data_IF_413136637019
#
_entry.id   IF_413136637019
#
_cell.length_a   1.000
_cell.length_b   1.000
_cell.length_c   1.000
_cell.angle_alpha   90.00
_cell.angle_beta   90.00
_cell.angle_gamma   90.00
#
_symmetry.space_group_name_H-M   'P 1'
#
loop_
_entity.id
_entity.type
_entity.pdbx_description
1 polymer ?
#
# COMPACT_ATOMS: atom_id res chain seq x y z
N UNK A 1 17.71 -11.09 3.84
CA UNK A 1 17.87 -9.63 5.09
C UNK A 1 17.56 -8.88 4.29
N UNK A 2 18.44 -7.59 4.04
CA UNK A 2 18.02 -6.18 3.64
C UNK A 2 17.25 -6.07 2.51
N UNK A 3 17.53 -6.65 1.08
CA UNK A 3 16.38 -6.23 0.19
C UNK A 3 14.96 -6.80 0.75
N UNK A 4 14.60 -7.56 1.42
CA UNK A 4 13.59 -8.06 1.91
C UNK A 4 12.95 -6.99 2.71
N UNK A 5 13.38 -6.04 3.51
CA UNK A 5 12.75 -5.40 4.60
C UNK A 5 12.92 -3.98 3.74
N UNK A 6 14.41 -3.75 2.80
CA UNK A 6 13.98 -2.49 2.08
C UNK A 6 12.59 -2.63 0.91
N UNK A 7 12.76 -3.72 -0.01
CA UNK A 7 11.79 -3.46 -0.82
C UNK A 7 10.02 -3.44 -0.13
N UNK A 8 9.79 -4.28 1.05
CA UNK A 8 8.60 -4.04 1.67
C UNK A 8 8.15 -2.82 2.30
N UNK A 9 9.50 -2.34 2.47
CA UNK A 9 9.29 -1.01 3.07
C UNK A 9 8.97 0.17 2.41
N UNK A 10 9.35 0.03 1.07
CA UNK A 10 9.75 0.74 -0.24
C UNK A 10 7.93 0.71 -0.32
N UNK A 11 7.25 -0.47 -0.57
CA UNK A 11 6.21 -1.41 -1.44
C UNK A 11 5.07 -0.39 -0.43
N UNK A 12 5.61 -0.39 1.02
CA UNK A 12 4.57 0.40 1.87
C UNK A 12 4.01 1.83 1.74
N UNK A 13 5.27 2.51 1.79
CA UNK A 13 5.08 3.56 1.84
C UNK A 13 5.01 4.35 0.45
N UNK A 14 5.28 3.76 -0.84
CA UNK A 14 4.13 3.70 -1.79
C UNK A 14 2.75 3.64 -1.84
N UNK A 15 2.23 3.00 -1.45
CA UNK A 15 1.00 2.78 -1.26
C UNK A 15 0.03 4.06 -0.29
N UNK A 16 0.95 4.10 0.89
CA UNK A 16 0.79 5.54 1.73
C UNK A 16 0.84 6.32 0.80
N UNK A 17 2.05 6.62 0.04
CA UNK A 17 2.17 8.33 -0.55
C UNK A 17 1.28 7.53 -1.84
N UNK A 18 0.51 6.82 -2.25
CA UNK A 18 -0.52 7.23 -3.99
C UNK A 18 -1.96 7.37 -2.45
N UNK A 19 -2.46 6.82 -1.72
CA UNK A 19 -3.63 7.61 -0.54
C UNK A 19 -3.43 8.99 -0.34
N UNK A 20 -2.12 9.91 0.09
CA UNK A 20 -1.82 10.85 -0.18
C UNK A 20 -2.18 12.05 -1.66
N UNK A 21 -1.45 11.01 -2.63
CA UNK A 21 -1.79 11.88 -3.93
C UNK A 21 -3.36 11.62 -4.16
N UNK A 22 -4.33 10.78 -4.07
CA UNK A 22 -5.30 10.97 -3.94
C UNK A 22 -6.36 11.68 -3.27
N UNK A 23 -5.92 11.89 -1.82
CA UNK A 23 -6.40 13.41 -1.41
C UNK A 23 -5.91 14.68 -1.69
N UNK A 24 -4.85 14.75 -2.45
CA UNK A 24 -4.07 15.78 -3.20
C UNK A 24 -5.13 16.47 -4.09
N UNK A 25 -5.24 14.78 -4.99
CA UNK A 25 -6.22 15.00 -6.25
C UNK A 25 -7.90 15.64 -5.91
N UNK A 26 -8.29 15.38 -4.70
CA UNK A 26 -9.67 15.64 -3.99
C UNK A 26 -9.84 16.66 -3.29
N UNK A 27 -8.87 17.17 -3.39
CA UNK A 27 -8.65 18.58 -2.80
C UNK A 27 -8.93 19.61 -3.25
N UNK A 28 -9.86 20.57 -2.33
CA UNK A 28 -11.02 21.87 -3.23
C UNK A 28 -9.92 22.82 -3.50
N UNK A 29 -8.55 22.80 -2.69
CA UNK A 29 -7.85 23.89 -3.13
C UNK A 29 -6.52 23.95 -4.10
N UNK A 30 -7.07 24.53 -5.22
CA UNK A 30 -5.81 24.59 -6.59
C UNK A 30 -4.53 24.58 -6.02
N UNK A 31 -3.76 24.97 -5.23
CA UNK A 31 -2.60 24.98 -4.73
C UNK A 31 -2.12 23.52 -4.41
N UNK A 32 -3.41 22.62 -3.99
CA UNK A 32 -2.99 21.56 -3.48
C UNK A 32 -2.98 20.12 -4.72
N UNK A 33 -3.75 21.15 -5.47
CA UNK A 33 -4.00 20.14 -6.93
C UNK A 33 -2.53 19.82 -7.57
N UNK A 34 -2.37 21.15 -7.76
CA UNK A 34 -0.89 21.50 -8.75
C UNK A 34 -0.09 20.83 -8.13
N UNK A 35 0.51 20.26 -6.69
CA UNK A 35 0.97 19.44 -6.39
C UNK A 35 1.10 17.96 -6.85
N UNK A 36 0.30 17.26 -7.03
CA UNK A 36 0.13 16.55 -8.19
C UNK A 36 0.65 16.31 -9.65
N UNK A 37 1.72 16.73 -9.36
CA UNK A 37 2.62 16.39 -10.73
C UNK A 37 3.13 15.27 -10.79
N UNK A 38 3.73 14.62 -11.54
CA UNK A 38 4.42 13.60 -12.03
C UNK A 38 6.37 13.68 -11.59
N UNK A 39 6.52 14.83 -11.82
CA UNK A 39 7.50 15.27 -11.27
C UNK A 39 7.81 15.17 -9.62
N UNK A 40 7.10 15.65 -9.06
CA UNK A 40 6.66 15.31 -7.73
C UNK A 40 6.79 13.98 -7.36
N UNK A 41 5.97 13.09 -7.70
CA UNK A 41 5.66 11.61 -7.63
C UNK A 41 7.11 11.17 -7.74
N UNK A 42 7.91 11.71 -8.80
CA UNK A 42 9.12 10.63 -9.08
C UNK A 42 9.97 11.03 -8.33
N UNK A 43 10.18 12.37 -7.65
CA UNK A 43 10.89 12.63 -5.97
C UNK A 43 10.63 12.12 -4.99
N UNK A 44 9.17 11.90 -4.98
CA UNK A 44 8.86 11.25 -3.43
C UNK A 44 9.01 9.75 -3.41
N UNK A 45 9.07 9.38 -4.59
CA UNK A 45 10.19 7.92 -5.04
C UNK A 45 11.02 7.62 -4.33
N UNK A 46 12.03 8.33 -5.60
CA UNK A 46 13.48 8.59 -4.99
C UNK A 46 13.69 8.52 -3.71
N UNK A 47 12.91 9.69 -3.06
CA UNK A 47 13.26 9.53 -1.18
C UNK A 47 12.87 8.54 -0.78
N UNK A 48 11.81 8.17 -0.79
CA UNK A 48 11.14 6.89 -0.09
C UNK A 48 12.03 5.45 -0.45
N UNK A 49 12.84 5.37 -1.21
CA UNK A 49 13.74 4.27 -1.91
C UNK A 49 14.91 4.72 -1.10
N UNK A 50 15.26 6.04 -1.31
CA UNK A 50 16.47 6.35 -0.50
C UNK A 50 16.77 5.95 1.20
N UNK A 51 15.77 6.41 1.46
CA UNK A 51 15.60 6.75 3.35
C UNK A 51 15.02 5.14 3.26
N UNK A 52 14.74 4.08 3.10
CA UNK A 52 14.51 3.01 3.25
C UNK A 52 15.53 2.05 3.09
N UNK A 53 16.52 2.66 2.25
CA UNK A 53 18.00 1.76 1.68
C UNK A 53 18.81 2.63 3.24
N UNK A 54 18.56 3.72 3.99
CA UNK A 54 19.53 4.04 4.76
C UNK A 54 18.68 3.45 5.89
N UNK A 55 17.70 3.90 6.40
CA UNK A 55 17.09 3.21 7.65
C UNK A 55 17.64 1.49 7.66
N UNK A 56 17.58 0.55 6.99
CA UNK A 56 17.70 -0.80 6.64
C UNK A 56 19.22 -1.35 6.42
N UNK A 57 20.49 -0.45 6.31
CA UNK A 57 21.12 -0.18 6.17
C UNK A 57 22.23 -0.91 7.25
N UNK A 58 21.52 -0.53 8.82
CA UNK A 58 22.18 -1.22 10.05
C UNK A 58 21.94 -2.76 10.07
N UNK A 59 21.22 -3.21 9.21
CA UNK A 59 20.91 -5.02 8.67
C UNK A 59 22.57 -5.55 8.74
N UNK A 60 23.10 -4.54 7.67
CA UNK A 60 24.14 -5.36 7.73
C UNK A 60 25.29 -5.46 9.08
N UNK A 61 25.45 -4.53 10.06
CA UNK A 61 25.66 -4.76 11.49
C UNK A 61 25.43 -5.58 12.21
N UNK A 62 23.56 -5.18 12.18
CA UNK A 62 23.52 -5.65 13.55
C UNK A 62 22.84 -7.20 13.44
N UNK A 63 22.42 -7.77 11.75
CA UNK A 63 22.48 -9.03 11.67
C UNK A 63 23.32 -10.18 11.68
N UNK A 64 23.56 -11.27 12.34
CA UNK A 64 24.17 -12.54 12.19
C UNK A 64 23.50 -13.71 11.71
N UNK A 65 24.12 -14.56 11.24
CA UNK A 65 23.72 -15.77 10.48
C UNK A 65 23.97 -16.96 11.54
N UNK A 66 23.26 -17.77 11.65
CA UNK A 66 23.19 -18.74 12.61
C UNK A 66 23.11 -18.73 13.92
N UNK A 67 22.38 -17.84 13.97
CA UNK A 67 22.10 -17.85 15.69
C UNK A 67 21.41 -19.10 16.43
N UNK A 68 21.79 -19.72 17.66
CA UNK A 68 21.07 -20.71 18.03
C UNK A 68 20.17 -19.59 19.37
N UNK A 69 18.76 -20.58 19.45
CA UNK A 69 17.69 -20.29 20.31
C UNK A 69 16.71 -18.70 19.69
N UNK A 70 17.25 -18.41 18.60
CA UNK A 70 16.34 -17.34 18.01
C UNK A 70 15.25 -18.30 17.29
N UNK A 71 13.76 -17.21 16.97
CA UNK A 71 12.96 -17.78 16.39
C UNK A 71 13.04 -17.87 14.62
N UNK A 72 14.53 -17.02 13.84
CA UNK A 72 15.11 -17.52 12.94
C UNK A 72 16.43 -17.86 12.95
N UNK A 73 16.53 -18.40 12.05
CA UNK A 73 18.29 -18.90 11.31
C UNK A 73 19.28 -17.26 11.44
N UNK A 74 18.90 -15.96 10.93
CA UNK A 74 19.32 -14.49 10.73
C UNK A 74 18.22 -13.57 11.72
N UNK A 75 18.88 -13.30 12.37
CA UNK A 75 18.52 -12.13 13.27
C UNK A 75 19.54 -11.52 14.30
N UNK A 76 18.96 -10.57 14.93
CA UNK A 76 20.02 -9.31 15.43
C UNK A 76 20.27 -10.04 16.83
N UNK A 77 21.89 -9.62 16.30
CA UNK A 77 22.95 -10.26 17.53
C UNK A 77 22.87 -10.12 18.57
N UNK A 78 22.52 -8.98 19.27
CA UNK A 78 22.29 -7.98 20.55
C UNK A 78 21.05 -7.93 20.60
N UNK A 79 20.54 -7.33 21.90
CA UNK A 79 19.25 -7.28 22.46
C UNK A 79 19.36 -5.81 21.76
N UNK A 80 20.05 -5.11 22.27
CA UNK A 80 19.41 -3.10 21.58
C UNK A 80 19.45 -3.37 19.93
N UNK A 81 20.09 -4.33 19.12
CA UNK A 81 19.39 -4.51 17.70
C UNK A 81 18.73 -5.20 16.98
N UNK A 82 18.10 -5.92 18.04
CA UNK A 82 16.63 -6.68 17.90
C UNK A 82 15.88 -5.14 18.50
N UNK A 83 15.81 -4.71 19.52
CA UNK A 83 14.74 -3.89 19.81
C UNK A 83 15.03 -2.34 18.74
N UNK A 84 15.99 -1.71 18.21
CA UNK A 84 15.95 -0.87 16.94
C UNK A 84 15.32 -1.88 16.27
N UNK A 85 15.89 -2.93 15.35
CA UNK A 85 15.54 -3.13 14.46
C UNK A 85 13.60 -3.42 14.06
N UNK A 86 13.02 -3.74 15.48
CA UNK A 86 11.91 -4.17 15.58
C UNK A 86 10.99 -3.02 15.74
N UNK A 87 11.74 -1.99 15.91
CA UNK A 87 11.16 -0.91 16.51
C UNK A 87 11.01 0.04 15.24
N UNK A 88 12.28 0.02 14.51
CA UNK A 88 11.95 0.59 13.16
C UNK A 88 11.76 0.08 12.63
N UNK A 89 11.09 -1.14 12.34
CA UNK A 89 10.43 -2.14 11.45
C UNK A 89 9.11 -1.82 11.56
N UNK A 90 8.39 -1.88 12.92
CA UNK A 90 7.03 -1.98 13.36
C UNK A 90 6.69 -0.31 13.31
N UNK A 91 7.36 0.76 13.94
CA UNK A 91 7.05 2.16 14.03
C UNK A 91 6.87 2.55 12.51
N UNK A 92 8.07 2.73 12.28
CA UNK A 92 8.15 3.43 10.61
C UNK A 92 7.54 2.86 9.76
N UNK A 93 7.87 1.37 9.14
CA UNK A 93 7.49 1.02 7.87
C UNK A 93 6.22 0.39 8.19
N UNK A 94 5.72 0.04 9.25
CA UNK A 94 4.35 -0.35 9.35
C UNK A 94 3.26 0.53 9.92
N UNK A 95 3.40 1.00 11.39
CA UNK A 95 2.62 1.90 11.67
C UNK A 95 2.09 2.80 11.46
N UNK A 96 3.19 3.55 10.78
CA UNK A 96 3.24 5.22 10.54
C UNK A 96 2.80 5.15 9.18
N UNK A 97 3.22 4.17 7.68
CA UNK A 97 2.36 4.46 6.58
C UNK A 97 1.21 4.18 6.89
N UNK A 98 0.53 3.53 7.80
CA UNK A 98 -0.90 2.78 7.90
C UNK A 98 -1.44 4.07 8.81
N UNK A 99 -1.08 4.85 9.66
CA UNK A 99 -1.87 5.78 10.33
C UNK A 99 -1.59 7.06 9.08
N UNK A 100 -0.65 7.58 7.90
CA UNK A 100 -1.12 7.69 7.00
C UNK A 100 -1.85 7.43 6.08
N UNK A 101 -1.98 6.17 5.69
CA UNK A 101 -3.24 5.72 5.13
C UNK A 101 -4.39 6.18 5.50
N UNK A 102 -4.60 5.61 6.60
CA UNK A 102 -6.38 5.86 7.46
C UNK A 102 -6.26 7.38 7.39
N UNK A 103 -5.81 8.15 8.00
CA UNK A 103 -6.03 9.57 7.71
C UNK A 103 -6.20 10.23 6.72
N UNK A 104 -5.22 10.50 5.52
CA UNK A 104 -5.84 10.67 4.16
C UNK A 104 -6.50 9.87 3.13
N UNK A 105 -6.68 8.38 4.24
CA UNK A 105 -7.83 7.67 3.01
C UNK A 105 -9.48 8.19 3.99
N UNK A 106 -9.54 8.74 4.97
CA UNK A 106 -10.37 9.22 5.83
C UNK A 106 -10.78 11.04 4.49
N UNK A 107 -9.92 11.54 4.80
CA UNK A 107 -10.04 13.07 4.51
C UNK A 107 -10.31 12.83 2.38
N UNK A 108 -10.00 11.70 2.04
CA UNK A 108 -10.37 11.92 0.82
C UNK A 108 -11.63 11.41 0.29
N UNK A 109 -12.30 10.29 1.54
CA UNK A 109 -13.51 9.99 1.45
C UNK A 109 -14.68 11.08 1.83
N UNK A 110 -14.04 12.19 2.89
CA UNK A 110 -14.95 13.16 2.98
C UNK A 110 -15.02 14.58 2.05
N UNK A 111 -13.72 14.78 1.10
CA UNK A 111 -13.87 15.55 -0.05
C UNK A 111 -14.68 14.81 -1.46
N UNK A 112 -14.98 13.69 -1.10
CA UNK A 112 -15.52 12.74 -2.59
C UNK A 112 -16.71 13.42 -1.89
N UNK A 113 -17.19 12.78 -1.03
CA UNK A 113 -18.40 13.06 -0.76
C UNK A 113 -19.25 14.51 -0.84
N UNK A 114 -17.94 15.61 -0.09
CA UNK A 114 -18.87 17.08 -0.04
C UNK A 114 -18.98 17.68 -1.53
N UNK A 115 -18.19 16.86 -2.79
CA UNK A 115 -18.54 17.08 -4.36
C UNK A 115 -19.57 16.71 -4.74
N UNK A 116 -19.76 15.44 -4.52
CA UNK A 116 -21.41 14.87 -5.04
C UNK A 116 -22.86 16.07 -4.56
N UNK A 117 -22.91 16.14 -3.33
CA UNK A 117 -23.70 17.11 -2.54
C UNK A 117 -23.74 18.13 -3.31
N UNK A 118 -22.55 19.24 -4.36
CA UNK A 118 -22.62 20.05 -4.53
C UNK A 118 -22.75 19.88 -6.68
N UNK A 119 -22.64 18.96 -6.89
CA UNK A 119 -23.23 18.11 -8.07
C UNK A 119 -24.37 17.54 -8.96
N UNK A 120 -25.18 17.55 -7.70
CA UNK A 120 -26.15 16.72 -8.00
C UNK A 120 -27.24 18.01 -8.44
N UNK A 121 -27.38 18.33 -9.60
CA UNK A 121 -27.97 19.55 -10.48
C UNK A 121 -29.51 19.74 -10.22
N UNK A 122 -30.07 20.33 -9.40
CA UNK A 122 -31.12 20.58 -8.87
C UNK A 122 -31.84 20.56 -10.27
N UNK A 123 -32.61 19.48 -10.41
CA UNK A 123 -32.93 19.28 -12.21
C UNK A 123 -34.08 20.41 -12.03
N UNK A 124 -33.88 22.25 -11.91
CA UNK A 124 -34.59 22.66 -12.61
C UNK A 124 -34.89 22.24 -13.78
N UNK A 125 -36.99 22.51 -14.12
CA UNK A 125 -36.96 21.95 -15.84
C UNK A 125 -36.85 22.98 -16.58
N UNK A 126 -36.03 22.72 -17.28
CA UNK A 126 -35.68 24.07 -18.09
C UNK A 126 -37.04 23.59 -19.18
N UNK A 127 -38.38 24.24 -18.95
CA UNK A 127 -39.42 24.05 -20.51
C UNK A 127 -38.95 25.24 -21.54
N UNK A 128 -38.51 24.44 -22.57
CA UNK A 128 -38.44 25.45 -23.41
C UNK A 128 -36.52 26.10 -23.47
N UNK A 129 -36.06 25.10 -24.49
CA UNK A 129 -35.15 26.06 -25.71
C UNK A 129 -34.22 25.55 -26.22
N UNK A 130 -34.76 25.37 -27.74
CA UNK A 130 -33.75 24.45 -28.87
C UNK A 130 -32.72 25.09 -29.27
N UNK A 131 -31.55 24.50 -29.11
CA UNK A 131 -30.50 24.61 -29.78
C UNK A 131 -28.94 24.61 -28.65
N UNK A 132 -28.45 23.01 -28.09
CA UNK A 132 -27.12 23.11 -27.56
C UNK A 132 -26.94 21.31 -27.83
N UNK A 133 -26.33 21.36 -28.77
CA UNK A 133 -25.68 19.94 -29.10
C UNK A 133 -24.35 19.70 -28.14
N UNK A 134 -23.71 20.96 -28.02
CA UNK A 134 -22.29 20.72 -27.99
C UNK A 134 -22.03 20.09 -26.55
N UNK A 135 -22.82 20.64 -25.48
CA UNK A 135 -22.63 20.38 -24.22
C UNK A 135 -23.02 19.10 -23.68
N UNK A 136 -23.50 18.10 -24.22
CA UNK A 136 -23.78 17.16 -24.11
C UNK A 136 -22.37 15.51 -23.82
N UNK A 137 -21.04 16.09 -24.73
CA UNK A 137 -20.16 15.02 -24.41
C UNK A 137 -18.96 15.52 -23.50
N UNK A 138 -19.18 16.29 -23.24
CA UNK A 138 -18.53 17.06 -21.92
C UNK A 138 -18.63 16.50 -20.71
N UNK A 139 -20.55 16.16 -20.20
CA UNK A 139 -21.02 15.69 -19.28
C UNK A 139 -20.96 14.29 -19.26
N UNK A 140 -21.34 13.38 -20.30
CA UNK A 140 -20.67 12.37 -20.43
C UNK A 140 -19.00 11.97 -19.90
N UNK A 141 -18.33 12.56 -20.15
CA UNK A 141 -16.39 12.17 -20.43
C UNK A 141 -16.28 12.51 -18.99
N UNK A 142 -16.98 13.67 -18.05
CA UNK A 142 -16.87 14.21 -16.73
C UNK A 142 -17.50 12.96 -16.04
N UNK A 143 -18.77 12.12 -16.31
CA UNK A 143 -19.38 11.12 -15.53
C UNK A 143 -17.90 10.09 -15.46
N UNK A 144 -17.84 9.58 -16.08
CA UNK A 144 -16.97 8.25 -16.83
C UNK A 144 -15.49 8.44 -15.80
N UNK A 145 -15.19 9.43 -15.99
CA UNK A 145 -13.79 9.87 -15.08
C UNK A 145 -13.97 9.78 -13.74
N UNK A 146 -15.36 10.34 -13.69
CA UNK A 146 -15.60 10.22 -11.63
C UNK A 146 -15.90 8.42 -11.33
N UNK A 147 -16.03 7.74 -12.64
CA UNK A 147 -16.39 6.41 -12.04
C UNK A 147 -15.65 5.57 -11.76
N UNK A 148 -14.15 6.02 -12.81
CA UNK A 148 -12.74 5.04 -12.86
C UNK A 148 -11.86 5.73 -11.40
N UNK A 149 -12.08 6.98 -11.21
CA UNK A 149 -11.46 7.45 -9.72
C UNK A 149 -12.35 6.98 -8.77
N UNK A 150 -13.25 6.32 -8.64
CA UNK A 150 -14.09 5.99 -7.50
C UNK A 150 -13.41 4.33 -7.45
N UNK A 151 -13.33 3.90 -8.60
CA UNK A 151 -12.75 2.46 -8.19
C UNK A 151 -11.51 2.28 -7.92
N UNK A 152 -10.97 3.03 -8.54
CA UNK A 152 -9.18 3.50 -8.06
C UNK A 152 -9.24 3.41 -6.75
N UNK A 153 -10.03 4.11 -6.19
CA UNK A 153 -9.89 4.82 -4.63
C UNK A 153 -10.64 3.55 -4.01
N UNK A 154 -11.75 2.60 -4.30
CA UNK A 154 -12.06 1.58 -3.74
C UNK A 154 -11.20 0.28 -3.72
N UNK A 155 -10.49 0.13 -4.63
CA UNK A 155 -9.42 -0.46 -4.64
C UNK A 155 -8.15 -0.49 -3.42
N UNK A 156 -8.03 0.79 -3.64
CA UNK A 156 -6.97 1.40 -2.54
C UNK A 156 -7.26 1.15 -0.90
N UNK A 157 -8.57 1.44 -0.50
CA UNK A 157 -9.06 1.03 0.78
C UNK A 157 -8.82 -0.67 0.94
N UNK A 158 -9.35 -1.41 0.10
CA UNK A 158 -9.44 -2.51 0.21
C UNK A 158 -7.77 -2.70 0.60
N UNK A 159 -7.22 -2.55 -0.46
CA UNK A 159 -5.67 -3.08 -0.31
C UNK A 159 -5.20 -2.23 0.99
N UNK A 160 -5.58 -1.57 1.52
CA UNK A 160 -5.03 -0.55 2.75
C UNK A 160 -5.75 -1.56 4.54
N UNK A 161 -7.10 -1.89 4.00
CA UNK A 161 -7.40 -2.40 5.19
C UNK A 161 -7.08 -4.37 4.87
N UNK A 162 -6.66 -4.94 4.01
CA UNK A 162 -6.01 -6.54 3.76
C UNK A 162 -4.41 -6.50 4.36
N UNK A 163 -3.98 -5.63 3.90
CA UNK A 163 -2.62 -4.95 4.21
C UNK A 163 -2.49 -4.84 6.02
N UNK A 164 -3.31 -3.82 6.58
CA UNK A 164 -3.44 -3.84 7.73
C UNK A 164 -3.73 -5.30 8.40
N UNK A 165 -4.77 -5.75 8.23
CA UNK A 165 -4.92 -7.27 8.87
C UNK A 165 -3.83 -8.04 8.99
N UNK A 166 -3.10 -8.18 7.32
CA UNK A 166 -2.35 -9.27 7.46
C UNK A 166 -1.25 -8.72 7.89
N UNK A 167 0.10 -7.76 8.29
CA UNK A 167 0.98 -7.38 8.73
C UNK A 167 0.85 -6.65 10.05
N UNK A 168 -0.41 -6.48 10.79
CA UNK A 168 -0.44 -6.13 12.33
C UNK A 168 0.24 -7.18 13.08
N UNK A 169 -0.01 -8.66 12.55
CA UNK A 169 -0.16 -9.61 13.58
C UNK A 169 1.54 -9.72 13.74
N UNK A 170 2.65 -9.38 12.73
CA UNK A 170 3.65 -9.26 12.73
C UNK A 170 4.49 -8.68 13.70
N UNK A 171 3.85 -7.06 13.47
CA UNK A 171 4.86 -6.59 14.28
C UNK A 171 4.04 -6.59 15.77
N UNK A 172 3.00 -6.98 16.10
CA UNK A 172 2.39 -8.06 17.62
C UNK A 172 3.49 -8.56 17.84
N UNK A 173 3.47 -9.50 17.10
CA UNK A 173 4.54 -11.24 17.18
C UNK A 173 6.10 -10.31 18.06
N UNK A 174 6.89 -9.69 16.66
CA UNK A 174 8.19 -8.98 16.90
C UNK A 174 8.32 -8.70 17.95
N UNK A 175 7.28 -7.67 19.00
CA UNK A 175 7.20 -6.50 20.18
C UNK A 175 6.94 -7.38 21.54
N UNK A 176 6.27 -8.50 21.24
CA UNK A 176 6.16 -9.96 22.51
C UNK A 176 7.50 -10.41 22.59
N UNK A 177 8.00 -11.03 21.46
CA UNK A 177 9.14 -11.93 21.46
C UNK A 177 10.50 -10.68 22.03
N UNK A 178 10.66 -9.57 21.49
CA UNK A 178 11.37 -8.61 21.59
C UNK A 178 11.34 -8.23 23.17
N UNK A 179 9.95 -7.92 24.04
CA UNK A 179 9.94 -7.88 25.29
C UNK A 179 10.12 -8.89 26.08
N UNK A 180 9.41 -10.30 26.06
CA UNK A 180 10.02 -11.20 26.75
C UNK A 180 11.10 -12.37 26.81
N UNK A 181 12.29 -11.88 25.95
CA UNK A 181 13.26 -12.20 25.72
C UNK A 181 14.38 -12.29 27.21
N UNK A 182 14.09 -11.51 28.09
CA UNK A 182 14.53 -11.62 29.76
C UNK A 182 13.86 -12.56 30.20
N UNK A 183 12.88 -13.28 30.10
CA UNK A 183 11.88 -14.32 30.36
C UNK A 183 12.32 -15.45 30.31
N UNK A 184 12.86 -16.73 31.72
CA UNK A 184 12.90 -18.18 31.67
C UNK A 184 11.80 -18.61 30.97
N UNK A 185 11.84 -18.93 30.23
CA UNK A 185 10.55 -19.84 29.18
C UNK A 185 10.51 -21.32 29.11
N UNK A 186 9.55 -21.96 29.57
CA UNK A 186 9.28 -23.38 29.28
C UNK A 186 9.49 -23.69 27.94
N UNK A 187 9.91 -25.00 27.80
CA UNK A 187 10.35 -25.27 26.33
C UNK A 187 9.03 -25.67 25.17
N UNK A 188 8.23 -25.67 25.57
CA UNK A 188 6.59 -25.55 25.15
C UNK A 188 6.25 -24.40 24.52
N UNK A 189 6.44 -23.35 25.60
CA UNK A 189 6.03 -21.96 25.59
C UNK A 189 6.69 -21.32 23.62
N UNK A 190 8.27 -21.72 24.42
CA UNK A 190 8.82 -21.38 23.31
C UNK A 190 8.58 -21.80 21.52
N UNK A 191 8.05 -22.85 21.28
CA UNK A 191 7.89 -23.68 20.48
C UNK A 191 6.71 -23.05 19.77
N UNK A 192 5.56 -22.58 20.64
CA UNK A 192 4.17 -22.25 20.44
C UNK A 192 4.69 -20.69 20.49
N UNK A 193 5.61 -20.09 20.37
CA UNK A 193 5.69 -18.35 20.39
C UNK A 193 6.61 -18.25 18.91
N UNK A 194 7.74 -19.34 18.57
CA UNK A 194 8.07 -19.59 17.84
C UNK A 194 6.92 -20.20 15.98
N UNK A 195 5.96 -20.64 16.51
CA UNK A 195 5.39 -21.27 15.51
C UNK A 195 3.92 -19.69 15.08
N UNK A 196 3.37 -19.23 16.22
CA UNK A 196 2.51 -18.12 16.35
C UNK A 196 3.50 -16.69 14.93
N UNK A 197 5.15 -16.72 15.45
CA UNK A 197 5.68 -15.91 15.24
C UNK A 197 5.63 -16.13 13.40
N UNK A 198 5.94 -17.58 12.81
CA UNK A 198 6.34 -18.02 11.25
C UNK A 198 5.10 -17.47 11.02
N UNK A 199 3.62 -18.15 11.60
CA UNK A 199 2.35 -17.86 11.02
C UNK A 199 2.20 -16.45 10.78
N UNK A 200 2.34 -15.33 11.73
CA UNK A 200 2.46 -13.46 11.15
C UNK A 200 3.53 -13.61 10.32
N UNK A 201 4.38 -14.07 10.26
CA UNK A 201 5.41 -13.96 9.27
C UNK A 201 4.91 -14.12 8.00
N UNK A 202 4.68 -15.35 7.67
CA UNK A 202 3.61 -15.72 6.22
C UNK A 202 2.97 -15.01 5.91
N UNK A 203 2.06 -14.53 6.74
CA UNK A 203 0.38 -13.39 6.48
C UNK A 203 0.63 -12.08 5.13
N UNK A 204 1.94 -11.87 6.61
CA UNK A 204 2.48 -10.43 5.72
C UNK A 204 3.59 -10.95 4.20
N UNK A 205 4.32 -11.94 4.00
CA UNK A 205 4.18 -12.54 2.94
C UNK A 205 3.39 -12.42 1.79
N UNK A 206 2.17 -13.16 2.36
CA UNK A 206 0.84 -13.23 1.10
C UNK A 206 0.88 -11.64 1.65
N UNK A 207 0.29 -11.14 2.24
CA UNK A 207 0.16 -9.54 1.78
C UNK A 207 0.69 -8.76 1.07
N UNK A 208 1.96 -8.93 1.36
CA UNK A 208 3.25 -8.23 -0.42
C UNK A 208 2.83 -8.94 -1.33
N UNK A 209 2.35 -9.89 -1.88
CA UNK A 209 2.12 -10.53 -2.82
C UNK A 209 0.29 -10.42 -3.60
N UNK A 210 -0.47 -9.86 -2.36
CA UNK A 210 -1.90 -9.25 -2.46
C UNK A 210 -1.93 -8.44 -3.54
N UNK A 211 -1.09 -7.03 -3.84
CA UNK A 211 -1.54 -6.06 -4.36
C UNK A 211 -1.72 -6.12 -5.84
N UNK A 212 -0.92 -7.39 -6.46
CA UNK A 212 -0.87 -7.37 -7.51
C UNK A 212 -2.23 -8.14 -7.72
N UNK A 213 -3.10 -9.17 -6.80
CA UNK A 213 -3.94 -10.23 -7.59
C UNK A 213 -5.17 -9.06 -6.93
N UNK A 214 -5.21 -7.86 -5.89
CA UNK A 214 -6.45 -7.24 -6.04
C UNK A 214 -6.66 -5.86 -7.07
N UNK A 215 -4.95 -4.91 -7.44
CA UNK A 215 -5.27 -4.00 -9.19
C UNK A 215 -5.91 -5.72 -10.05
N UNK A 216 -5.25 -6.43 -10.01
CA UNK A 216 -5.47 -7.38 -11.27
C UNK A 216 -7.00 -7.84 -11.16
N UNK A 217 -7.59 -8.66 -10.15
CA UNK A 217 -8.89 -9.54 -10.36
C UNK A 217 -9.75 -8.17 -9.75
N UNK A 218 -10.11 -6.90 -9.02
CA UNK A 218 -10.54 -6.23 -8.59
C UNK A 218 -10.41 -4.77 -9.49
N UNK A 219 -9.39 -4.93 -10.48
CA UNK A 219 -8.97 -3.48 -11.23
C UNK A 219 -10.17 -3.76 -12.14
N UNK A 220 -10.87 -4.24 -12.35
CA UNK A 220 -12.27 -4.55 -13.43
C UNK A 220 -11.41 -4.65 -14.73
N UNK A 221 -12.80 -4.42 -16.03
CA UNK A 221 -12.13 -4.44 -17.32
C UNK A 221 -11.38 -3.64 -17.88
N UNK A 222 -10.67 -2.49 -16.95
CA UNK A 222 -9.61 -1.50 -17.49
C UNK A 222 -8.17 -2.01 -17.28
N UNK A 223 -8.49 -2.95 -16.51
CA UNK A 223 -6.84 -3.35 -16.46
C UNK A 223 -6.64 -5.02 -16.95
N UNK A 224 -7.85 -5.32 -17.08
CA UNK A 224 -7.93 -7.48 -17.65
C UNK A 224 -8.06 -6.93 -18.89
N UNK A 225 -8.54 -6.25 -19.35
CA UNK A 225 -8.38 -5.76 -21.06
C UNK A 225 -6.97 -5.71 -21.29
N UNK A 226 -6.39 -4.78 -21.38
CA UNK A 226 -4.51 -4.59 -21.60
C UNK A 226 -3.92 -6.22 -20.85
N UNK A 227 -3.98 -7.07 -19.94
CA UNK A 227 -3.31 -7.48 -19.35
C UNK A 227 -3.66 -8.92 -20.66
N UNK A 228 -4.72 -9.50 -21.49
CA UNK A 228 -5.42 -10.04 -21.88
C UNK A 228 -4.48 -9.90 -22.92
N UNK A 229 -4.78 -8.50 -23.72
CA UNK A 229 -4.19 -7.88 -25.01
C UNK A 229 -2.30 -8.30 -24.75
N UNK A 230 -1.57 -8.15 -23.88
CA UNK A 230 -0.52 -8.65 -23.89
C UNK A 230 -0.23 -10.28 -24.17
N UNK A 231 -1.05 -10.73 -23.40
CA UNK A 231 -0.90 -12.03 -23.05
C UNK A 231 -0.90 -13.01 -24.43
N UNK A 232 -2.00 -12.08 -24.91
CA UNK A 232 -2.50 -12.81 -26.39
C UNK A 232 -1.55 -12.24 -27.43
N UNK A 233 -0.71 -11.33 -27.29
CA UNK A 233 0.08 -10.63 -27.97
C UNK A 233 1.30 -11.86 -27.71
N UNK A 234 1.53 -12.08 -26.93
CA UNK A 234 3.03 -13.10 -26.14
C UNK A 234 2.70 -14.42 -26.74
N UNK A 235 1.40 -14.75 -26.76
CA UNK A 235 0.93 -15.86 -27.07
C UNK A 235 1.26 -16.10 -28.58
N UNK A 236 0.62 -15.17 -28.92
CA UNK A 236 0.85 -15.38 -30.87
C UNK A 236 2.50 -14.68 -31.13
N UNK A 237 3.10 -14.26 -30.68
CA UNK A 237 4.48 -14.03 -30.90
C UNK A 237 5.54 -15.32 -30.44
N UNK A 238 4.98 -16.36 -29.42
CA UNK A 238 5.09 -17.60 -29.45
C UNK A 238 4.95 -18.39 -30.36
N UNK A 239 3.34 -18.33 -30.74
CA UNK A 239 3.16 -19.47 -31.95
C UNK A 239 3.71 -18.64 -33.47
N UNK A 240 4.29 -18.08 -33.60
CA UNK A 240 4.77 -17.54 -34.81
C UNK A 240 6.50 -18.05 -34.95
N UNK A 241 6.83 -18.15 -33.74
CA UNK A 241 8.28 -18.55 -33.97
C UNK A 241 8.52 -20.31 -33.34
N UNK A 242 7.20 -21.04 -33.77
CA UNK A 242 7.77 -22.40 -34.04
C UNK A 242 7.42 -22.70 -35.38
#
# INVERSE_FOLDING_TARGET
GFILFSSRTTAFWLIALATVDRWIASSRNARYRQMNTLKNIKICFIIVVFISILIYSQIFYCYKANLVNTPLKCYGKSFVCQVISDTFYGGISVILPLILMIVFGLKTIFNIHQIQIRVHPRQIPIVGQNNSSKNIHSKEQSVHWKKQDRHLFSVLITQVIVQGILTLPQVVAKVYITSTTFQIQTPLKLSFDRFIYNIALLLSFVANGMPFYIYTLCGGSSFQKPLLHIIHVIIKKLMYFK
#
